data_IF_226522224685
#
_entry.id   IF_226522224685
#
_cell.length_a   1.000
_cell.length_b   1.000
_cell.length_c   1.000
_cell.angle_alpha   90.00
_cell.angle_beta   90.00
_cell.angle_gamma   90.00
#
_symmetry.space_group_name_H-M   'P 1'
#
loop_
_entity.id
_entity.type
_entity.pdbx_description
1 polymer ?
#
# COMPACT_ATOMS: atom_id res chain seq x y z
N UNK A 1 -3.53 -2.43 18.04
CA UNK A 1 -3.47 -3.62 19.03
C UNK A 1 -2.38 -4.47 19.09
N UNK A 2 -2.11 -5.39 17.22
CA UNK A 2 -1.39 -6.14 17.08
C UNK A 2 -0.26 -6.11 16.91
N UNK A 3 1.02 -5.03 16.66
CA UNK A 3 1.71 -4.48 16.62
C UNK A 3 2.90 -4.87 18.27
N UNK A 4 1.64 -3.74 18.74
CA UNK A 4 2.39 -4.10 20.48
C UNK A 4 2.32 -5.61 20.60
N UNK A 5 1.86 -6.50 20.23
CA UNK A 5 1.79 -7.52 21.20
C UNK A 5 3.57 -8.17 20.06
N UNK A 6 3.46 -7.73 19.09
CA UNK A 6 4.64 -8.40 17.96
C UNK A 6 5.85 -8.06 18.86
N UNK A 7 5.47 -6.67 19.19
CA UNK A 7 6.86 -6.12 19.62
C UNK A 7 6.82 -6.72 20.79
N UNK A 8 6.17 -6.65 21.93
CA UNK A 8 6.21 -7.17 23.08
C UNK A 8 7.02 -8.63 22.96
N UNK A 9 6.65 -9.77 22.26
CA UNK A 9 7.23 -11.30 21.50
C UNK A 9 8.70 -10.97 21.31
N UNK A 10 8.74 -10.30 20.30
CA UNK A 10 10.31 -9.73 19.59
C UNK A 10 11.33 -9.06 21.00
N UNK A 11 10.62 -8.24 22.19
CA UNK A 11 11.35 -7.90 23.28
C UNK A 11 11.61 -8.57 24.07
N UNK A 12 11.04 -9.73 24.67
CA UNK A 12 11.09 -11.26 25.04
C UNK A 12 12.12 -12.07 24.44
N UNK A 13 12.03 -12.34 23.66
CA UNK A 13 13.06 -13.02 22.65
C UNK A 13 14.61 -12.78 22.69
N UNK A 14 14.12 -11.20 22.49
CA UNK A 14 15.27 -10.46 22.60
C UNK A 14 16.38 -10.38 23.92
N UNK A 15 15.39 -10.20 25.07
CA UNK A 15 15.51 -10.17 26.55
C UNK A 15 16.27 -11.96 27.06
N UNK A 16 15.40 -12.52 26.56
CA UNK A 16 15.95 -14.37 26.37
C UNK A 16 17.49 -14.50 26.04
N UNK A 17 17.62 -13.96 25.01
CA UNK A 17 19.04 -14.31 23.93
C UNK A 17 20.27 -13.35 24.61
N UNK A 18 20.27 -12.68 25.64
CA UNK A 18 21.30 -11.89 26.32
C UNK A 18 21.88 -10.90 25.55
N UNK A 19 21.45 -10.57 24.34
CA UNK A 19 21.62 -9.62 23.67
C UNK A 19 21.35 -7.89 24.26
N UNK A 20 21.03 -8.32 25.27
CA UNK A 20 20.35 -6.44 26.12
C UNK A 20 21.95 -6.49 26.73
N UNK A 21 23.03 -6.77 26.63
CA UNK A 21 24.24 -5.96 27.12
C UNK A 21 24.99 -5.09 26.55
N UNK A 22 24.89 -4.67 25.30
CA UNK A 22 25.71 -4.03 24.51
C UNK A 22 25.46 -2.72 24.41
N UNK A 23 24.53 -2.11 24.15
CA UNK A 23 23.70 -1.26 23.56
C UNK A 23 23.95 0.28 23.76
N UNK A 24 24.48 0.82 24.83
CA UNK A 24 25.47 1.70 25.13
C UNK A 24 26.16 2.23 24.88
N UNK A 25 27.00 1.39 24.25
CA UNK A 25 28.77 1.67 23.74
C UNK A 25 28.33 2.23 21.91
N UNK A 26 27.34 1.81 21.78
CA UNK A 26 27.24 1.81 19.73
C UNK A 26 26.86 3.35 19.55
N UNK A 27 25.90 4.18 20.56
CA UNK A 27 25.06 5.52 20.44
C UNK A 27 26.02 6.25 20.62
N UNK A 28 27.07 6.27 20.38
CA UNK A 28 27.98 7.55 20.59
C UNK A 28 28.73 7.67 19.53
N UNK A 29 29.06 6.68 18.05
CA UNK A 29 29.21 6.75 17.17
C UNK A 29 28.94 6.69 15.90
N UNK A 30 27.49 7.09 16.40
CA UNK A 30 26.39 7.53 14.43
C UNK A 30 25.69 9.00 15.32
N UNK A 31 26.46 9.08 15.79
CA UNK A 31 26.28 11.34 16.02
C UNK A 31 27.39 11.71 14.87
N UNK A 32 28.16 11.44 15.25
CA UNK A 32 29.11 11.41 13.98
C UNK A 32 28.68 11.72 12.53
N UNK A 33 27.95 10.76 12.17
CA UNK A 33 27.98 10.05 10.98
C UNK A 33 25.83 11.08 10.15
N UNK A 34 25.41 11.19 11.33
CA UNK A 34 24.05 11.95 11.14
C UNK A 34 24.29 13.10 9.83
N UNK A 35 25.37 13.93 10.31
CA UNK A 35 25.48 15.32 10.14
C UNK A 35 25.58 15.65 9.08
N UNK A 36 26.48 14.65 7.50
CA UNK A 36 26.34 14.29 6.41
C UNK A 36 25.53 13.95 6.05
N UNK A 37 24.97 13.40 6.13
CA UNK A 37 23.68 12.39 5.57
C UNK A 37 22.50 13.32 5.41
N UNK A 38 22.02 14.23 6.50
CA UNK A 38 21.00 15.30 6.39
C UNK A 38 21.25 16.18 4.92
N UNK A 39 22.25 16.46 4.56
CA UNK A 39 22.85 17.32 3.17
C UNK A 39 22.00 16.57 2.00
N UNK A 40 23.10 15.26 1.92
CA UNK A 40 22.45 14.68 0.42
C UNK A 40 20.76 14.18 0.41
N UNK A 41 20.26 14.07 1.61
CA UNK A 41 18.33 14.10 1.20
C UNK A 41 17.87 15.30 0.63
N UNK A 42 18.31 16.31 1.31
CA UNK A 42 17.53 17.40 0.89
C UNK A 42 18.21 17.60 -0.95
N UNK A 43 19.02 17.25 -1.46
CA UNK A 43 19.23 17.04 -2.53
C UNK A 43 18.25 16.57 -3.64
N UNK A 44 18.55 14.95 -3.25
CA UNK A 44 17.09 14.27 -4.02
C UNK A 44 15.95 14.48 -3.97
N UNK A 45 15.50 15.44 -2.83
CA UNK A 45 13.91 15.72 -3.01
C UNK A 45 13.56 16.48 -3.70
N UNK A 46 14.71 17.61 -3.77
CA UNK A 46 14.77 18.15 -5.27
C UNK A 46 14.54 17.85 -6.54
N UNK A 47 15.11 16.74 -7.05
CA UNK A 47 15.19 16.02 -8.12
C UNK A 47 13.94 15.05 -8.70
N UNK A 48 13.35 14.82 -8.01
CA UNK A 48 11.78 14.26 -7.80
C UNK A 48 10.64 15.14 -8.23
N UNK A 49 10.75 16.50 -7.93
CA UNK A 49 9.89 17.41 -8.53
C UNK A 49 10.27 17.81 -10.41
N UNK A 50 10.84 17.02 -10.80
CA UNK A 50 10.81 17.56 -12.58
C UNK A 50 10.28 16.37 -12.96
N UNK A 51 9.32 16.79 -13.77
CA UNK A 51 8.31 16.50 -14.73
C UNK A 51 8.96 15.34 -15.57
N UNK A 52 8.92 13.90 -15.21
CA UNK A 52 9.22 12.56 -15.84
C UNK A 52 7.65 11.75 -16.09
N UNK A 53 7.93 11.45 -17.17
CA UNK A 53 6.94 10.30 -17.70
C UNK A 53 6.39 9.06 -16.94
N UNK A 54 4.69 9.09 -17.25
CA UNK A 54 3.99 7.85 -16.21
C UNK A 54 4.93 6.52 -15.98
N UNK A 55 5.39 6.19 -17.44
CA UNK A 55 6.13 4.97 -17.21
C UNK A 55 7.51 4.74 -17.04
N UNK A 56 7.87 5.42 -16.57
CA UNK A 56 9.77 6.02 -15.75
C UNK A 56 9.35 5.57 -14.19
N UNK A 57 8.32 6.48 -13.71
CA UNK A 57 7.92 5.85 -12.79
C UNK A 57 7.99 4.51 -11.93
N UNK A 58 7.51 3.69 -12.85
CA UNK A 58 7.03 2.04 -12.50
C UNK A 58 8.89 1.51 -12.37
N UNK A 59 9.59 1.46 -13.03
CA UNK A 59 11.20 1.12 -13.01
C UNK A 59 12.37 2.09 -12.09
N UNK A 60 11.46 2.87 -11.14
CA UNK A 60 12.25 3.32 -10.17
C UNK A 60 12.08 2.68 -8.74
N UNK A 61 11.02 2.07 -8.74
CA UNK A 61 10.64 0.95 -7.21
C UNK A 61 11.39 -0.06 -7.14
N UNK A 62 12.86 -0.20 -8.04
CA UNK A 62 13.68 -1.28 -7.65
C UNK A 62 14.21 -1.47 -6.51
N UNK A 63 14.30 -2.66 -5.69
CA UNK A 63 14.73 -2.98 -4.69
C UNK A 63 15.92 -2.04 -3.93
N UNK A 64 16.67 -1.42 -4.43
CA UNK A 64 17.99 -0.75 -4.16
C UNK A 64 17.62 0.59 -2.98
N UNK A 65 16.99 1.26 -3.19
CA UNK A 65 16.14 2.41 -2.18
C UNK A 65 15.11 2.22 -1.24
N UNK A 66 14.82 1.29 -1.10
CA UNK A 66 13.69 0.89 0.22
C UNK A 66 14.40 0.50 1.71
N UNK A 67 15.82 -0.05 1.35
CA UNK A 67 16.58 -0.28 2.91
C UNK A 67 17.10 1.10 3.38
N UNK A 68 17.42 1.96 3.34
CA UNK A 68 17.90 3.06 3.86
C UNK A 68 16.58 3.83 4.46
N UNK A 69 15.51 4.22 3.86
CA UNK A 69 14.37 4.72 4.33
C UNK A 69 13.38 3.99 5.21
N UNK A 70 13.83 2.82 5.45
CA UNK A 70 13.09 2.00 6.33
C UNK A 70 13.01 1.67 7.38
N UNK A 71 14.32 2.23 8.24
CA UNK A 71 14.80 2.63 9.77
C UNK A 71 14.45 3.79 10.17
N UNK A 72 14.08 4.00 11.12
CA UNK A 72 13.84 4.79 11.84
C UNK A 72 13.44 4.57 13.71
N UNK A 73 14.16 6.06 14.52
CA UNK A 73 14.26 5.67 15.93
C UNK A 73 13.09 5.22 16.22
N UNK A 74 13.46 4.27 17.13
CA UNK A 74 12.56 3.12 18.31
C UNK A 74 11.68 4.29 19.07
N UNK A 75 10.33 3.95 19.16
CA UNK A 75 9.48 4.75 20.17
C UNK A 75 8.98 3.94 21.51
N UNK A 76 9.74 2.65 21.29
CA UNK A 76 9.61 2.02 22.70
C UNK A 76 10.52 1.40 23.12
N UNK A 77 10.78 1.91 24.58
CA UNK A 77 11.93 1.02 25.48
C UNK A 77 12.29 0.05 24.80
N UNK A 78 13.51 -0.63 25.08
CA UNK A 78 14.27 -1.91 24.63
C UNK A 78 14.35 -2.06 23.32
N UNK A 79 13.91 -1.51 22.37
CA UNK A 79 14.76 -1.10 20.63
C UNK A 79 15.44 0.19 20.93
N UNK A 80 16.87 -0.27 20.19
CA UNK A 80 17.49 1.19 19.55
C UNK A 80 16.60 2.02 17.90
N UNK A 81 16.08 0.87 17.06
CA UNK A 81 15.26 1.20 15.95
C UNK A 81 13.92 0.58 15.76
N UNK A 82 13.82 1.28 14.34
CA UNK A 82 12.41 0.81 13.97
C UNK A 82 12.45 0.44 12.62
N UNK A 83 11.55 -0.72 12.14
CA UNK A 83 11.28 -0.70 10.90
C UNK A 83 10.40 -1.60 10.23
N UNK A 84 9.60 -1.16 9.02
CA UNK A 84 8.43 -1.79 8.79
C UNK A 84 8.86 -2.93 7.50
N UNK A 85 10.18 -2.98 7.44
CA UNK A 85 10.85 -4.03 6.53
C UNK A 85 10.81 -5.14 6.87
N UNK A 86 10.51 -6.40 6.37
CA UNK A 86 10.08 -7.85 6.86
C UNK A 86 11.71 -8.12 7.14
N UNK A 87 12.50 -8.24 5.74
CA UNK A 87 14.16 -8.76 5.71
C UNK A 87 14.68 -7.90 6.75
N UNK A 88 14.45 -6.60 7.44
CA UNK A 88 15.29 -5.89 8.08
C UNK A 88 14.81 -6.67 9.31
N UNK A 89 13.78 -6.65 9.72
CA UNK A 89 13.08 -7.13 10.74
C UNK A 89 13.36 -8.88 10.90
N UNK A 90 13.81 -9.25 9.95
CA UNK A 90 14.59 -10.85 10.40
C UNK A 90 15.74 -10.98 10.37
N UNK A 91 16.52 -10.02 10.21
CA UNK A 91 18.10 -9.87 10.03
C UNK A 91 18.28 -8.96 11.59
N UNK A 92 17.44 -8.22 11.67
CA UNK A 92 17.65 -7.45 13.05
C UNK A 92 16.75 -7.72 14.09
N UNK A 93 17.08 -8.55 15.14
CA UNK A 93 15.72 -9.11 15.88
C UNK A 93 15.84 -7.72 17.00
N UNK A 94 16.94 -6.57 17.07
CA UNK A 94 16.89 -5.57 18.24
C UNK A 94 16.26 -4.28 17.60
N UNK A 95 15.62 -4.74 16.26
CA UNK A 95 14.79 -3.39 15.82
C UNK A 95 12.89 -3.80 16.17
N UNK A 96 12.14 -2.87 16.72
CA UNK A 96 11.14 -2.75 16.97
C UNK A 96 10.63 -2.92 15.19
N UNK A 97 9.06 -3.54 14.94
CA UNK A 97 8.09 -3.59 14.25
C UNK A 97 7.05 -2.04 14.30
N UNK A 98 7.69 -0.99 13.27
CA UNK A 98 6.43 -0.04 12.82
C UNK A 98 5.82 -0.28 11.88
N UNK A 99 5.09 0.51 11.17
CA UNK A 99 4.37 0.76 10.43
C UNK A 99 4.05 2.25 9.69
N UNK A 100 4.09 2.89 8.44
CA UNK A 100 3.47 3.62 7.58
C UNK A 100 2.20 4.32 7.77
N UNK A 101 1.95 5.39 8.87
CA UNK A 101 0.59 5.78 8.53
C UNK A 101 0.21 6.60 7.53
N UNK A 102 -1.03 6.35 6.41
CA UNK A 102 -0.90 6.86 4.91
C UNK A 102 -2.00 7.96 5.41
N UNK A 103 -1.96 9.23 5.62
CA UNK A 103 -3.56 9.95 5.32
C UNK A 103 -4.62 10.02 4.40
N UNK A 104 -6.04 9.96 4.78
CA UNK A 104 -6.59 9.67 3.88
C UNK A 104 -7.09 10.66 2.75
N UNK A 105 -6.64 10.42 1.51
CA UNK A 105 -7.41 11.42 0.44
C UNK A 105 -8.46 11.11 -0.19
N UNK A 106 -9.56 11.48 0.97
CA UNK A 106 -11.15 11.49 0.12
C UNK A 106 -11.44 12.15 -1.30
N UNK A 107 -10.79 13.05 -1.55
CA UNK A 107 -10.75 13.70 -2.83
C UNK A 107 -10.43 12.80 -4.31
N UNK A 108 -9.01 12.35 -4.21
CA UNK A 108 -8.34 11.48 -5.13
C UNK A 108 -9.68 9.84 -4.53
N UNK A 109 -9.78 9.52 -3.85
CA UNK A 109 -10.85 8.45 -3.92
C UNK A 109 -12.11 8.68 -4.79
N UNK A 110 -12.95 9.77 -3.97
CA UNK A 110 -14.27 10.27 -5.24
C UNK A 110 -13.79 10.49 -6.82
N UNK A 111 -12.64 10.90 -6.97
CA UNK A 111 -11.93 11.11 -8.12
C UNK A 111 -12.23 9.71 -9.32
N UNK A 112 -11.11 8.74 -8.44
CA UNK A 112 -11.26 7.33 -8.76
C UNK A 112 -12.08 6.74 -8.81
N UNK A 113 -13.63 6.68 -7.90
CA UNK A 113 -15.09 6.51 -8.22
C UNK A 113 -15.45 6.54 -9.27
N UNK A 114 -15.48 7.76 -9.80
CA UNK A 114 -16.29 8.25 -10.93
C UNK A 114 -15.42 7.84 -11.88
N UNK A 115 -13.85 8.00 -12.06
CA UNK A 115 -13.18 7.40 -13.13
C UNK A 115 -13.81 5.76 -13.20
N UNK A 116 -14.10 5.29 -12.18
CA UNK A 116 -14.50 3.46 -12.50
C UNK A 116 -15.76 3.27 -12.92
N UNK A 117 -16.56 4.60 -12.18
CA UNK A 117 -18.08 4.26 -12.42
C UNK A 117 -18.32 5.17 -14.16
N UNK A 118 -17.08 5.52 -14.88
CA UNK A 118 -17.33 5.84 -16.04
C UNK A 118 -17.25 4.82 -16.73
N UNK A 119 -16.38 3.59 -16.56
CA UNK A 119 -15.91 2.90 -17.31
C UNK A 119 -17.12 1.89 -17.16
N UNK A 120 -17.90 1.74 -15.99
CA UNK A 120 -19.34 0.76 -16.23
C UNK A 120 -20.12 1.40 -17.31
N UNK A 121 -20.33 2.61 -17.29
CA UNK A 121 -21.01 2.95 -18.47
C UNK A 121 -21.09 2.96 -19.74
N UNK A 122 -19.48 2.19 -19.92
CA UNK A 122 -19.72 2.41 -21.35
C UNK A 122 -20.35 0.74 -21.81
N UNK A 123 -20.75 -0.07 -20.61
CA UNK A 123 -21.55 -1.50 -20.51
C UNK A 123 -22.34 -1.25 -20.77
N UNK A 124 -22.84 -0.54 -19.35
CA UNK A 124 -24.64 -0.87 -18.60
C UNK A 124 -24.76 0.78 -18.51
N UNK A 125 -26.08 1.14 -19.09
CA UNK A 125 -26.72 2.15 -18.61
C UNK A 125 -27.04 2.47 -17.18
N UNK A 126 -27.09 4.03 -16.98
CA UNK A 126 -27.06 4.45 -15.83
C UNK A 126 -28.36 3.89 -14.64
N UNK A 127 -29.72 3.89 -15.37
CA UNK A 127 -31.10 3.34 -14.46
C UNK A 127 -30.37 1.85 -14.45
N UNK A 128 -29.53 1.32 -14.53
CA UNK A 128 -29.34 -0.43 -14.48
C UNK A 128 -28.14 -0.62 -13.52
N UNK A 129 -27.59 0.65 -12.89
CA UNK A 129 -26.38 0.47 -11.65
C UNK A 129 -26.76 0.93 -10.56
N UNK A 130 -26.89 0.48 -9.68
CA UNK A 130 -27.21 1.14 -8.19
C UNK A 130 -26.04 1.26 -7.37
N UNK A 131 -25.80 2.34 -7.14
CA UNK A 131 -24.06 3.16 -6.27
C UNK A 131 -24.71 2.67 -4.48
N UNK A 132 -24.30 1.74 -3.99
CA UNK A 132 -24.28 1.14 -2.87
C UNK A 132 -23.16 2.31 -2.11
N UNK A 133 -22.06 2.87 -2.26
CA UNK A 133 -20.53 2.86 -1.79
C UNK A 133 -20.34 3.88 -2.88
N UNK A 134 -19.35 4.36 -2.09
CA UNK A 134 -17.91 4.91 -2.80
C UNK A 134 -16.81 3.91 -3.42
N UNK A 135 -16.97 2.61 -3.79
CA UNK A 135 -16.13 1.67 -4.22
C UNK A 135 -16.91 0.47 -4.90
N UNK A 136 -18.66 0.47 -3.93
CA UNK A 136 -19.17 -0.91 -4.32
C UNK A 136 -20.70 -0.22 -4.91
N UNK A 137 -20.60 -0.90 -6.24
CA UNK A 137 -21.91 -1.09 -7.13
C UNK A 137 -23.22 -2.04 -7.24
N UNK A 138 -24.28 -2.30 -7.33
CA UNK A 138 -25.04 -3.50 -7.84
C UNK A 138 -25.43 -2.91 -9.29
N UNK A 139 -25.33 -3.89 -10.49
CA UNK A 139 -26.07 -4.04 -11.71
C UNK A 139 -26.87 -4.80 -11.93
N UNK A 140 -27.92 -4.44 -12.63
CA UNK A 140 -28.56 -5.65 -13.56
C UNK A 140 -28.09 -6.09 -14.71
N UNK A 141 -27.20 -6.76 -15.23
CA UNK A 141 -26.84 -7.04 -16.55
C UNK A 141 -28.04 -8.39 -17.59
N UNK A 142 -29.13 -8.34 -16.70
CA UNK A 142 -30.28 -9.33 -17.37
C UNK A 142 -30.38 -9.24 -19.29
N UNK A 143 -30.52 -8.17 -19.47
CA UNK A 143 -30.56 -8.23 -20.90
C UNK A 143 -29.56 -7.62 -21.66
N UNK A 144 -28.64 -7.01 -20.93
CA UNK A 144 -27.06 -7.02 -21.55
C UNK A 144 -26.25 -8.22 -22.26
N UNK A 145 -26.54 -9.46 -21.86
CA UNK A 145 -26.06 -10.40 -21.45
C UNK A 145 -25.88 -11.18 -23.11
N UNK A 146 -27.57 -11.24 -23.59
CA UNK A 146 -27.67 -11.08 -25.22
C UNK A 146 -27.39 -9.95 -26.26
N UNK A 147 -27.18 -8.78 -25.78
CA UNK A 147 -26.78 -7.62 -26.58
C UNK A 147 -25.13 -8.08 -26.91
N UNK A 148 -24.45 -8.21 -25.43
CA UNK A 148 -23.43 -8.60 -26.13
C UNK A 148 -22.70 -10.03 -26.48
N UNK A 149 -23.71 -10.71 -26.46
CA UNK A 149 -23.71 -12.20 -26.74
C UNK A 149 -22.58 -12.96 -25.98
N UNK A 150 -22.69 -12.51 -24.91
CA UNK A 150 -21.56 -12.45 -23.28
C UNK A 150 -22.68 -13.38 -21.97
N UNK A 151 -21.81 -14.34 -21.85
CA UNK A 151 -22.18 -14.84 -20.10
C UNK A 151 -21.97 -14.11 -19.34
N UNK A 152 -22.30 -13.62 -18.10
CA UNK A 152 -22.26 -12.98 -16.92
C UNK A 152 -20.86 -12.69 -16.34
N UNK A 153 -20.07 -13.66 -16.51
CA UNK A 153 -19.13 -14.30 -16.37
C UNK A 153 -17.79 -13.08 -17.08
N UNK A 154 -17.77 -13.86 -18.68
CA UNK A 154 -17.27 -12.80 -19.01
C UNK A 154 -17.38 -11.62 -19.11
N UNK A 155 -18.74 -10.91 -19.19
CA UNK A 155 -18.79 -9.57 -19.05
C UNK A 155 -18.01 -8.93 -17.79
N UNK A 156 -18.19 -9.40 -16.67
CA UNK A 156 -17.69 -8.93 -15.54
C UNK A 156 -16.09 -8.81 -15.66
N UNK A 157 -15.64 -10.15 -16.59
CA UNK A 157 -14.50 -9.88 -16.10
C UNK A 157 -13.80 -9.10 -17.10
N UNK A 158 -14.08 -9.00 -18.34
CA UNK A 158 -14.15 -7.68 -19.43
C UNK A 158 -14.23 -6.36 -18.46
N UNK A 159 -15.54 -5.93 -17.63
CA UNK A 159 -15.18 -4.98 -16.97
C UNK A 159 -13.94 -4.74 -16.09
N UNK A 160 -13.41 -5.79 -14.80
CA UNK A 160 -12.66 -5.97 -14.30
C UNK A 160 -11.40 -5.58 -14.98
N UNK A 161 -11.26 -6.20 -16.11
CA UNK A 161 -9.76 -6.22 -17.24
C UNK A 161 -9.73 -4.60 -17.62
N UNK A 162 -10.83 -3.78 -17.88
CA UNK A 162 -10.80 -2.34 -18.54
C UNK A 162 -10.48 -1.37 -17.34
N UNK A 163 -11.24 -1.77 -15.76
CA UNK A 163 -10.97 -1.35 -14.75
C UNK A 163 -9.90 -1.15 -14.10
N UNK A 164 -8.70 -2.24 -14.26
CA UNK A 164 -7.57 -2.68 -13.75
C UNK A 164 -6.32 -1.81 -15.10
N UNK A 165 -6.91 -1.93 -16.18
CA UNK A 165 -6.03 -1.15 -17.24
C UNK A 165 -6.04 0.10 -17.30
N UNK A 166 -7.55 0.84 -16.96
CA UNK A 166 -7.38 2.60 -17.16
C UNK A 166 -6.66 3.26 -15.88
N UNK A 167 -7.11 2.28 -14.81
CA UNK A 167 -6.84 2.76 -13.55
C UNK A 167 -5.79 2.28 -12.59
N UNK A 168 -5.38 1.15 -13.04
CA UNK A 168 -4.38 0.16 -12.25
C UNK A 168 -4.91 0.02 -10.64
N UNK A 169 -6.10 -0.28 -10.35
CA UNK A 169 -6.75 -0.81 -9.28
C UNK A 169 -7.55 -1.88 -9.58
N UNK A 170 -7.37 -2.89 -8.80
CA UNK A 170 -7.74 -4.37 -9.00
C UNK A 170 -9.28 -4.09 -8.96
N UNK A 171 -10.56 -4.59 -9.20
CA UNK A 171 -11.93 -4.99 -8.42
C UNK A 171 -12.27 -6.58 -8.06
N UNK A 172 -13.35 -6.77 -7.62
CA UNK A 172 -13.79 -7.97 -7.48
C UNK A 172 -15.29 -8.21 -7.97
N UNK A 173 -15.95 -8.87 -8.39
CA UNK A 173 -17.33 -9.11 -8.91
C UNK A 173 -18.07 -10.25 -8.41
N UNK A 174 -19.35 -10.17 -7.51
CA UNK A 174 -20.03 -11.44 -7.00
C UNK A 174 -20.69 -11.67 -8.52
N UNK A 175 -21.59 -12.85 -8.68
CA UNK A 175 -22.31 -12.74 -9.87
C UNK A 175 -23.65 -13.53 -9.43
N UNK A 176 -24.85 -13.27 -9.10
CA UNK A 176 -25.80 -13.83 -8.12
C UNK A 176 -26.93 -13.54 -9.70
N UNK A 177 -28.32 -14.20 -9.09
CA UNK A 177 -29.53 -14.01 -9.50
C UNK A 177 -30.69 -13.20 -8.53
N UNK A 178 -29.74 -12.24 -7.52
CA UNK A 178 -30.57 -11.63 -7.20
C UNK A 178 -29.64 -10.78 -5.96
N UNK A 179 -30.02 -9.78 -5.71
CA UNK A 179 -29.18 -8.89 -4.62
C UNK A 179 -28.61 -9.10 -3.38
N UNK A 180 -29.06 -10.70 -2.90
CA UNK A 180 -28.67 -10.91 -1.67
C UNK A 180 -27.66 -12.57 -1.81
N UNK A 181 -27.06 -12.60 -3.16
CA UNK A 181 -26.05 -13.44 -3.50
C UNK A 181 -24.81 -13.41 -3.88
#
# INVERSE_FOLDING_TARGET
>A
QRVKEVNKLRLSKLMASGHAAGTVERSRQIEGEKSDRKQSAGEQQKRLQTEGNPDERKKYVTEIDIAENDITESTMAGFDYASYNANLLDAHPEYELTYIVAPPRMALYMDYSTRIYNIYLKYIAPEDISVYSIDEVFMDVTHYLRTYHMTARELASKMIDDVLKDTGITATCGIGTNLYL
#
